data_IF_142170694708
#
_entry.id   IF_142170694708
#
_cell.length_a   1.000
_cell.length_b   1.000
_cell.length_c   1.000
_cell.angle_alpha   90.00
_cell.angle_beta   90.00
_cell.angle_gamma   90.00
#
_symmetry.space_group_name_H-M   'P 1'
#
loop_
_entity.id
_entity.type
_entity.pdbx_description
1 polymer ?
#
# COMPACT_ATOMS: atom_id res chain seq x y z
N UNK A 1 45.09 4.42 -9.18
CA UNK A 1 44.46 4.37 -10.08
C UNK A 1 43.97 3.11 -10.02
N UNK A 2 44.52 1.74 -9.43
CA UNK A 2 44.03 0.43 -9.56
C UNK A 2 43.36 0.15 -9.04
N UNK A 3 41.63 0.74 -7.82
CA UNK A 3 40.92 0.53 -7.71
C UNK A 3 39.17 1.01 -8.34
N UNK A 4 39.32 1.19 -9.51
CA UNK A 4 38.35 1.78 -10.23
C UNK A 4 37.20 0.80 -11.05
N UNK A 5 38.15 -0.50 -11.22
CA UNK A 5 37.55 -1.69 -11.62
C UNK A 5 36.58 -2.27 -10.36
N UNK A 6 37.01 -2.36 -8.99
CA UNK A 6 36.40 -2.91 -8.21
C UNK A 6 35.23 -2.02 -7.55
N UNK A 7 35.60 -0.87 -7.91
CA UNK A 7 34.06 -0.01 -7.32
C UNK A 7 32.99 -0.06 -8.02
N UNK A 8 33.83 0.22 -9.18
CA UNK A 8 32.35 -0.29 -10.57
C UNK A 8 31.90 -0.84 -10.38
N UNK A 9 32.30 -2.38 -10.05
CA UNK A 9 31.81 -3.80 -9.59
C UNK A 9 30.95 -3.59 -8.50
N UNK A 10 31.12 -3.40 -7.17
CA UNK A 10 30.33 -2.97 -6.31
C UNK A 10 29.39 -1.77 -6.65
N UNK A 11 29.30 -1.14 -7.30
CA UNK A 11 28.17 -0.20 -7.64
C UNK A 11 27.36 -0.98 -8.42
N UNK A 12 28.02 -1.71 -9.63
CA UNK A 12 26.23 -2.11 -9.80
C UNK A 12 25.63 -3.10 -8.96
N UNK A 13 26.27 -4.38 -8.33
CA UNK A 13 25.60 -4.95 -7.48
C UNK A 13 24.88 -4.12 -6.76
N UNK A 14 25.69 -3.46 -6.22
CA UNK A 14 24.46 -2.07 -5.19
C UNK A 14 23.53 -1.60 -5.93
N UNK A 15 23.55 -0.97 -7.49
CA UNK A 15 22.07 -1.06 -8.30
C UNK A 15 21.33 -1.83 -8.38
N UNK A 16 21.61 -2.90 -8.33
CA UNK A 16 20.85 -4.24 -8.62
C UNK A 16 20.05 -4.55 -7.14
N UNK A 17 20.51 -4.66 -6.24
CA UNK A 17 19.86 -4.60 -5.08
C UNK A 17 19.27 -3.42 -4.65
N UNK A 18 19.52 -2.40 -4.85
CA UNK A 18 18.50 -1.58 -4.61
C UNK A 18 16.98 -1.41 -5.69
N UNK A 19 17.56 -2.12 -7.29
CA UNK A 19 16.17 -2.44 -7.82
C UNK A 19 15.68 -3.79 -7.43
N UNK A 20 15.83 -4.99 -6.70
CA UNK A 20 15.65 -5.30 -5.90
C UNK A 20 14.40 -4.93 -4.82
N UNK A 21 14.88 -4.70 -3.84
CA UNK A 21 14.49 -3.86 -2.99
C UNK A 21 13.11 -2.98 -3.74
N UNK A 22 13.09 -2.01 -4.58
CA UNK A 22 12.21 -1.35 -4.85
C UNK A 22 10.91 -1.83 -5.68
N UNK A 23 11.46 -2.87 -6.57
CA UNK A 23 10.59 -3.76 -7.29
C UNK A 23 9.40 -4.42 -6.27
N UNK A 24 9.71 -4.48 -4.80
CA UNK A 24 8.48 -5.03 -4.11
C UNK A 24 7.75 -4.24 -3.54
N UNK A 25 8.03 -2.59 -3.64
CA UNK A 25 7.67 -1.70 -3.31
C UNK A 25 6.64 -1.49 -4.74
N UNK A 26 7.09 -1.73 -5.84
CA UNK A 26 6.40 -1.13 -6.79
C UNK A 26 5.13 -2.66 -7.34
N UNK A 27 5.43 -3.71 -7.06
CA UNK A 27 4.17 -4.51 -6.74
C UNK A 27 3.21 -4.31 -5.62
N UNK A 28 3.71 -4.00 -4.22
CA UNK A 28 2.53 -3.57 -3.39
C UNK A 28 1.67 -2.91 -2.92
N UNK A 29 2.38 -1.23 -4.12
CA UNK A 29 1.44 -0.19 -4.66
C UNK A 29 0.61 -0.72 -5.75
N UNK A 30 0.96 -1.85 -6.89
CA UNK A 30 0.12 -2.12 -8.08
C UNK A 30 -1.09 -2.70 -7.38
N UNK A 31 -1.12 -3.79 -6.30
CA UNK A 31 -2.24 -4.03 -5.95
C UNK A 31 -3.19 -3.37 -5.12
N UNK A 32 -2.37 -2.59 -4.32
CA UNK A 32 -3.09 -1.51 -3.65
C UNK A 32 -4.03 -0.35 -4.17
N UNK A 33 -3.62 0.00 -5.42
CA UNK A 33 -4.28 0.67 -6.62
C UNK A 33 -5.54 -0.48 -7.07
N UNK A 34 -5.45 -0.95 -6.87
CA UNK A 34 -6.43 -2.12 -7.73
C UNK A 34 -7.30 -2.30 -6.17
N UNK A 35 -6.89 -2.71 -5.17
CA UNK A 35 -8.06 -2.91 -4.00
C UNK A 35 -8.79 -0.90 -4.03
N UNK A 36 -8.39 -0.03 -4.37
CA UNK A 36 -8.50 1.25 -4.14
C UNK A 36 -9.66 1.40 -5.47
N UNK A 37 -9.45 1.20 -6.63
CA UNK A 37 -10.32 0.92 -7.62
C UNK A 37 -11.60 -0.01 -7.66
N UNK A 38 -11.37 -1.18 -6.51
CA UNK A 38 -12.22 -1.97 -6.09
C UNK A 38 -13.49 -1.08 -5.33
N UNK A 39 -12.65 -0.63 -4.60
CA UNK A 39 -13.61 0.14 -3.16
C UNK A 39 -14.43 1.26 -3.92
N UNK A 40 -13.65 2.07 -5.30
CA UNK A 40 -14.17 3.40 -5.93
C UNK A 40 -14.75 3.05 -6.92
N UNK A 41 -15.57 1.62 -7.04
CA UNK A 41 -16.42 1.33 -8.36
C UNK A 41 -17.76 2.05 -7.80
N UNK A 42 -18.31 2.11 -9.04
CA UNK A 42 -19.74 2.57 -9.35
C UNK A 42 -20.61 2.01 -8.28
N UNK A 43 -20.74 0.78 -8.06
CA UNK A 43 -21.35 -0.09 -6.78
C UNK A 43 -21.37 1.00 -5.61
N UNK A 44 -20.23 1.56 -5.06
CA UNK A 44 -19.85 1.56 -3.91
C UNK A 44 -20.43 3.35 -3.99
N UNK A 45 -20.56 3.70 -4.85
CA UNK A 45 -21.29 5.45 -4.71
C UNK A 45 -23.08 5.01 -4.97
N UNK A 46 -23.77 4.41 -5.28
CA UNK A 46 -24.93 3.54 -5.58
C UNK A 46 -25.34 3.21 -4.13
N UNK A 47 -24.30 2.19 -3.17
CA UNK A 47 -24.43 2.15 -1.52
C UNK A 47 -24.43 3.58 -1.01
N UNK A 48 -23.73 4.10 -1.11
CA UNK A 48 -23.77 5.41 -0.50
C UNK A 48 -24.33 6.31 -0.45
N UNK A 49 -25.39 6.47 -1.91
CA UNK A 49 -26.63 7.10 -2.30
C UNK A 49 -28.08 6.65 -1.51
N UNK A 50 -27.72 5.30 -1.33
CA UNK A 50 -28.72 4.75 -0.78
C UNK A 50 -28.89 4.89 0.84
N UNK A 51 -27.65 4.68 1.18
CA UNK A 51 -27.44 4.58 2.90
C UNK A 51 -27.80 6.12 3.19
N UNK A 52 -27.43 7.31 2.32
CA UNK A 52 -27.14 8.80 2.59
C UNK A 52 -28.90 9.21 2.95
N UNK A 53 -29.97 8.28 2.36
CA UNK A 53 -31.39 9.26 2.86
C UNK A 53 -31.49 10.48 1.94
N UNK A 54 -30.87 11.06 0.87
CA UNK A 54 -31.37 12.23 0.87
C UNK A 54 -30.37 13.54 1.16
N UNK A 55 -29.32 13.15 2.60
CA UNK A 55 -28.69 14.01 3.46
C UNK A 55 -26.88 14.29 2.75
N UNK A 56 -26.78 14.87 2.04
CA UNK A 56 -25.31 15.14 1.01
C UNK A 56 -24.27 15.46 2.06
N UNK A 57 -24.32 15.89 3.25
CA UNK A 57 -23.33 15.47 4.21
C UNK A 57 -22.85 14.32 4.52
N UNK A 58 -23.82 13.50 4.91
CA UNK A 58 -23.64 11.91 5.40
C UNK A 58 -23.23 10.93 4.45
N UNK A 59 -23.43 11.59 3.19
CA UNK A 59 -23.04 10.65 1.80
C UNK A 59 -21.49 10.86 1.48
N UNK A 60 -21.11 11.69 2.47
CA UNK A 60 -19.22 11.79 1.93
C UNK A 60 -18.77 10.85 3.09
N UNK A 61 -19.53 10.30 4.65
CA UNK A 61 -18.79 9.78 5.59
C UNK A 61 -19.11 8.43 5.05
N UNK A 62 -20.57 8.03 4.66
CA UNK A 62 -20.99 6.88 4.37
C UNK A 62 -19.71 6.33 2.79
N UNK A 63 -19.54 7.10 2.61
CA UNK A 63 -18.53 6.80 1.22
C UNK A 63 -17.21 6.07 1.79
N UNK A 64 -16.64 7.43 2.29
CA UNK A 64 -15.69 6.91 3.35
C UNK A 64 -15.36 6.09 4.16
N UNK A 65 -16.59 5.41 4.69
CA UNK A 65 -16.24 4.50 5.72
C UNK A 65 -16.60 2.99 4.86
N UNK A 66 -17.51 2.72 4.10
CA UNK A 66 -17.64 2.13 2.76
C UNK A 66 -16.46 1.17 2.00
N UNK A 67 -15.90 2.55 1.21
CA UNK A 67 -15.13 2.35 0.49
C UNK A 67 -13.96 2.03 1.23
N UNK A 68 -13.34 2.21 2.85
CA UNK A 68 -12.26 1.65 3.15
C UNK A 68 -12.37 0.08 3.74
N UNK A 69 -13.92 -0.21 4.42
CA UNK A 69 -14.32 -1.79 4.84
C UNK A 69 -13.81 -2.42 3.56
N UNK A 70 -14.32 -2.12 2.38
CA UNK A 70 -14.40 -2.72 0.99
C UNK A 70 -12.66 -3.35 0.72
N UNK A 71 -11.71 -1.95 0.79
CA UNK A 71 -10.76 -2.08 0.32
C UNK A 71 -9.78 -3.37 1.13
N UNK A 72 -10.17 -2.77 2.84
CA UNK A 72 -9.69 -3.77 3.52
C UNK A 72 -10.48 -5.51 2.95
N UNK A 73 -11.40 -5.51 2.65
CA UNK A 73 -11.72 -7.03 2.21
C UNK A 73 -11.22 -7.81 1.10
N UNK A 74 -11.05 -6.72 0.05
CA UNK A 74 -10.22 -7.09 -0.83
C UNK A 74 -8.69 -7.17 -0.72
N UNK A 75 -8.32 -6.62 -0.03
CA UNK A 75 -6.84 -6.76 -0.06
C UNK A 75 -6.62 -8.04 1.17
N UNK A 76 -7.28 -8.31 2.11
CA UNK A 76 -7.76 -9.64 2.95
C UNK A 76 -7.79 -10.96 1.96
N UNK A 77 -8.55 -10.99 1.16
CA UNK A 77 -8.75 -11.84 -0.10
C UNK A 77 -7.62 -12.32 -1.07
N UNK A 78 -7.11 -10.78 -1.37
CA UNK A 78 -5.66 -10.96 -2.25
C UNK A 78 -4.35 -10.99 -1.34
N UNK A 79 -4.87 -11.59 -0.53
CA UNK A 79 -3.45 -11.61 0.74
C UNK A 79 -2.69 -12.62 0.69
N UNK A 80 -2.73 -13.74 0.13
CA UNK A 80 -2.32 -15.38 0.10
C UNK A 80 -2.11 -15.41 -1.52
N UNK A 81 -2.72 -14.43 -2.49
CA UNK A 81 -2.00 -14.73 -3.74
C UNK A 81 -0.68 -14.83 -4.28
N UNK A 82 -0.34 -15.08 -5.26
CA UNK A 82 1.08 -15.06 -5.43
C UNK A 82 0.87 -13.45 -6.95
N UNK A 83 1.81 -12.01 -6.62
CA UNK A 83 1.54 -11.18 -6.58
C UNK A 83 2.85 -10.86 -7.75
N UNK A 84 4.18 -11.87 -7.29
CA UNK A 84 5.57 -11.43 -7.45
C UNK A 84 6.11 -12.53 -7.87
N UNK A 85 6.35 -12.99 -9.03
CA UNK A 85 7.37 -14.11 -9.44
C UNK A 85 8.65 -13.98 -10.03
N UNK A 86 9.36 -14.70 -9.69
CA UNK A 86 10.76 -13.89 -9.81
C UNK A 86 11.83 -15.68 -10.28
N UNK A 87 11.23 -16.22 -10.82
CA UNK A 87 11.68 -17.83 -11.69
C UNK A 87 12.14 -18.73 -10.55
N UNK A 88 12.36 -17.73 -9.41
CA UNK A 88 13.30 -18.70 -8.37
C UNK A 88 12.25 -18.79 -7.27
N UNK A 89 11.42 -18.20 -7.24
CA UNK A 89 10.64 -17.71 -5.50
C UNK A 89 9.56 -17.40 -6.27
N UNK A 90 8.29 -17.61 -5.80
CA UNK A 90 6.76 -17.07 -5.47
C UNK A 90 6.49 -16.19 -4.48
N UNK A 91 6.47 -15.14 -4.42
CA UNK A 91 5.94 -14.34 -3.23
C UNK A 91 4.55 -13.27 -3.39
N UNK A 92 3.52 -13.95 -2.21
CA UNK A 92 2.75 -13.70 -1.90
C UNK A 92 2.56 -12.16 -1.56
N UNK A 93 0.89 -11.28 -1.58
CA UNK A 93 1.24 -9.85 -1.29
C UNK A 93 1.19 -9.91 0.08
N UNK A 94 1.20 -10.51 0.72
CA UNK A 94 1.67 -10.57 2.51
C UNK A 94 3.10 -10.30 2.42
N UNK A 95 4.05 -11.36 1.63
CA UNK A 95 5.51 -11.44 1.54
C UNK A 95 6.00 -9.86 1.54
N UNK A 96 5.27 -9.56 -0.24
CA UNK A 96 5.67 -8.53 -0.16
C UNK A 96 5.64 -7.15 0.23
N UNK A 97 4.54 -7.14 1.06
CA UNK A 97 4.30 -6.35 1.77
C UNK A 97 4.69 -5.98 2.90
N UNK A 98 5.09 -7.21 3.28
CA UNK A 98 6.38 -7.28 4.75
C UNK A 98 8.05 -6.74 4.22
N UNK A 99 8.36 -6.92 2.91
CA UNK A 99 9.11 -6.56 2.48
C UNK A 99 9.42 -5.79 1.75
N UNK A 100 8.03 -4.56 1.80
CA UNK A 100 8.05 -3.12 1.54
C UNK A 100 9.19 -2.55 2.40
N UNK A 101 9.58 -1.10 1.74
CA UNK A 101 10.39 -0.42 2.38
C UNK A 101 9.37 0.10 3.18
N UNK A 102 9.43 0.25 4.93
CA UNK A 102 9.02 0.60 5.83
C UNK A 102 8.80 2.93 5.32
N UNK A 103 7.82 2.90 5.28
CA UNK A 103 7.30 4.12 4.78
C UNK A 103 6.67 5.65 5.63
N UNK A 104 7.67 6.07 6.28
CA UNK A 104 7.55 6.76 7.35
C UNK A 104 6.28 7.56 7.45
N UNK A 105 5.39 7.97 8.23
CA UNK A 105 4.05 8.61 8.15
C UNK A 105 3.80 9.45 7.57
N UNK A 106 4.79 10.34 6.84
CA UNK A 106 4.56 11.57 5.70
C UNK A 106 4.47 10.69 4.40
N UNK A 107 4.72 9.73 3.89
CA UNK A 107 4.59 9.06 3.03
C UNK A 107 3.47 7.73 3.19
N UNK A 108 2.69 7.19 4.26
CA UNK A 108 2.24 6.47 4.26
C UNK A 108 0.85 7.17 4.37
N UNK A 109 1.13 8.27 5.23
CA UNK A 109 -0.26 9.13 5.01
C UNK A 109 -0.31 8.69 6.84
N UNK A 110 -0.60 9.81 8.01
CA UNK A 110 -1.62 9.12 9.55
C UNK A 110 -0.97 10.32 10.37
N UNK A 111 -1.44 10.69 11.73
CA UNK A 111 -1.28 11.39 12.34
C UNK A 111 -0.69 10.72 13.92
N UNK A 112 0.65 11.37 14.12
CA UNK A 112 1.42 10.67 15.31
C UNK A 112 0.93 11.91 16.23
N UNK A 113 -0.06 11.38 17.50
CA UNK A 113 -0.54 12.33 18.72
C UNK A 113 -0.08 11.30 19.49
N UNK A 114 0.63 12.45 20.29
CA UNK A 114 0.89 11.90 21.76
C UNK A 114 0.33 12.96 22.74
N UNK A 115 -0.56 12.25 23.22
CA UNK A 115 -1.51 12.86 24.79
C UNK A 115 -0.90 12.97 25.36
N UNK A 116 -0.85 14.15 26.39
CA UNK A 116 0.01 14.87 27.58
C UNK A 116 -1.21 15.02 27.97
N UNK A 117 -0.87 14.47 29.84
CA UNK A 117 -2.23 15.07 30.50
C UNK A 117 -1.33 16.08 31.35
N UNK A 118 -1.80 17.05 31.45
CA UNK A 118 -1.50 17.97 32.31
C UNK A 118 -2.55 17.59 33.90
N UNK A 119 -2.26 17.16 34.95
CA UNK A 119 -2.41 17.29 36.08
C UNK A 119 -2.22 18.76 37.03
N UNK A 120 -3.10 19.32 37.46
CA UNK A 120 -2.89 20.91 38.48
C UNK A 120 -2.18 20.48 39.46
#
# INVERSE_FOLDING_TARGET
MQNKGAIRLFAIVFALVCIFQLSFTYFARKVEGEAKEYATSPSMHEKANTLAAGNDLLKGVYFDSISKAEEKFYLDSVQNLVVYNIGLKEYTYKDVKEKEINLGLDLKGGMNVTLEVSVP
#
